data_IF_782153448512
#
_entry.id   IF_782153448512
#
_cell.length_a   1.000
_cell.length_b   1.000
_cell.length_c   1.000
_cell.angle_alpha   90.00
_cell.angle_beta   90.00
_cell.angle_gamma   90.00
#
_symmetry.space_group_name_H-M   'P 1'
#
loop_
_entity.id
_entity.type
_entity.pdbx_description
1 polymer ?
#
# COMPACT_ATOMS: atom_id res chain seq x y z
N UNK A 1 -24.24 2.81 7.74
CA UNK A 1 -23.91 1.77 7.19
C UNK A 1 -22.78 1.26 8.43
N UNK A 2 -23.34 -0.11 9.30
CA UNK A 2 -22.09 -0.53 10.23
C UNK A 2 -20.97 -0.90 9.20
N UNK A 3 -20.02 -0.33 9.46
CA UNK A 3 -18.74 -1.39 8.99
C UNK A 3 -18.20 -2.15 10.26
N UNK A 4 -18.32 -2.87 9.64
CA UNK A 4 -18.04 -4.33 10.34
C UNK A 4 -17.19 -5.16 9.69
N UNK A 5 -16.30 -5.76 10.59
CA UNK A 5 -14.63 -6.54 10.62
C UNK A 5 -14.75 -7.83 9.28
N UNK A 6 -15.91 -7.85 9.11
CA UNK A 6 -16.60 -8.96 7.52
C UNK A 6 -15.67 -7.76 6.45
N UNK A 7 -16.13 -6.69 6.48
CA UNK A 7 -15.78 -5.86 5.81
C UNK A 7 -14.67 -5.22 5.47
N UNK A 8 -13.81 -5.31 6.55
CA UNK A 8 -12.52 -4.85 6.22
C UNK A 8 -11.52 -5.88 5.52
N UNK A 9 -12.32 -7.22 6.28
CA UNK A 9 -11.52 -8.49 5.35
C UNK A 9 -11.63 -9.17 4.33
N UNK A 10 -12.75 -8.33 3.41
CA UNK A 10 -13.08 -8.27 2.04
C UNK A 10 -11.96 -7.35 1.15
N UNK A 11 -11.74 -6.19 2.21
CA UNK A 11 -10.70 -5.10 1.71
C UNK A 11 -9.56 -5.62 1.72
N UNK A 12 -9.18 -6.71 2.50
CA UNK A 12 -8.00 -6.87 2.81
C UNK A 12 -7.80 -7.45 1.94
N UNK A 13 -8.70 -9.02 1.26
CA UNK A 13 -8.35 -10.10 -0.05
C UNK A 13 -8.60 -9.65 -1.02
N UNK A 14 -9.04 -8.16 -1.26
CA UNK A 14 -8.91 -7.39 -2.75
C UNK A 14 -8.10 -6.60 -2.59
N UNK A 15 -6.72 -6.76 -1.69
CA UNK A 15 -5.71 -5.94 -1.78
C UNK A 15 -5.40 -4.07 -1.52
N UNK A 16 -6.87 -3.84 -0.96
CA UNK A 16 -7.51 -2.65 -0.81
C UNK A 16 -6.91 -2.47 0.59
N UNK A 17 -5.75 -2.43 1.00
CA UNK A 17 -4.76 -2.38 2.01
C UNK A 17 -5.46 -1.31 3.17
N UNK A 18 -5.62 0.17 2.66
CA UNK A 18 -5.44 1.41 3.00
C UNK A 18 -7.57 1.35 3.31
N UNK A 19 -8.04 1.00 2.65
CA UNK A 19 -9.34 0.57 2.62
C UNK A 19 -10.31 -0.31 3.99
N UNK A 20 -9.07 -1.28 3.91
CA UNK A 20 -9.56 -2.16 5.26
C UNK A 20 -8.62 -1.62 6.54
N UNK A 21 -7.61 -0.77 6.46
CA UNK A 21 -7.15 -0.16 7.56
C UNK A 21 -8.20 0.82 8.02
N UNK A 22 -8.57 1.64 7.60
CA UNK A 22 -9.75 2.90 7.97
C UNK A 22 -10.68 1.55 8.56
N UNK A 23 -11.18 0.51 8.14
CA UNK A 23 -12.65 -0.04 8.44
C UNK A 23 -12.39 -0.51 9.92
N UNK A 24 -11.01 -1.28 9.69
CA UNK A 24 -9.97 -1.41 10.99
C UNK A 24 -9.91 -0.61 12.42
N UNK A 25 -9.76 0.40 11.92
CA UNK A 25 -9.57 1.72 12.90
C UNK A 25 -10.71 1.93 13.24
N UNK A 26 -12.05 2.49 12.68
CA UNK A 26 -13.38 2.54 12.83
C UNK A 26 -14.24 1.78 13.54
N UNK A 27 -13.68 -0.03 13.36
CA UNK A 27 -14.49 -1.02 14.62
C UNK A 27 -13.95 -0.47 15.98
N UNK A 28 -12.24 -0.27 15.98
CA UNK A 28 -11.91 -0.29 17.42
C UNK A 28 -11.91 0.96 17.88
N UNK A 29 -12.28 2.09 17.55
CA UNK A 29 -12.98 3.19 17.89
C UNK A 29 -14.40 3.02 18.36
N UNK A 30 -15.13 1.72 18.54
CA UNK A 30 -16.52 1.27 18.74
C UNK A 30 -16.03 0.31 19.91
N UNK A 31 -15.42 -0.92 19.51
CA UNK A 31 -14.67 -1.51 20.03
C UNK A 31 -13.64 -2.39 20.20
N UNK A 32 -12.60 -1.61 20.94
CA UNK A 32 -10.78 -1.05 21.09
C UNK A 32 -10.72 -2.64 21.62
N UNK A 33 -11.27 -3.29 22.18
CA UNK A 33 -11.54 -4.76 22.65
C UNK A 33 -11.13 -6.35 21.58
N UNK A 34 -11.56 -5.21 20.35
CA UNK A 34 -11.88 -6.23 19.61
C UNK A 34 -10.62 -7.06 18.79
N UNK A 35 -10.41 -8.43 18.96
CA UNK A 35 -8.97 -9.16 18.59
C UNK A 35 -8.67 -9.11 17.13
N UNK A 36 -9.78 -9.02 16.19
CA UNK A 36 -9.95 -9.12 14.91
C UNK A 36 -9.95 -8.09 14.32
N UNK A 37 -9.83 -7.70 14.71
CA UNK A 37 -9.70 -5.52 14.17
C UNK A 37 -8.29 -5.28 14.59
N UNK A 38 -8.04 -5.83 15.73
CA UNK A 38 -6.17 -5.01 16.38
C UNK A 38 -5.24 -6.16 15.56
N UNK A 39 -5.43 -7.56 15.37
CA UNK A 39 -4.85 -8.00 14.52
C UNK A 39 -4.76 -7.92 12.86
N UNK A 40 -5.97 -7.35 12.57
CA UNK A 40 -6.32 -6.57 10.91
C UNK A 40 -5.36 -5.32 10.95
N UNK A 41 -5.08 -4.47 11.93
CA UNK A 41 -4.62 -3.35 11.95
C UNK A 41 -2.64 -3.25 12.13
N UNK A 42 -2.60 -4.21 12.84
CA UNK A 42 -1.23 -5.10 12.90
C UNK A 42 -0.47 -5.19 12.18
N UNK A 43 -1.38 -6.60 11.03
CA UNK A 43 -0.91 -7.30 10.09
C UNK A 43 -0.73 -6.02 8.91
N UNK A 44 -1.69 -4.83 8.56
CA UNK A 44 -1.30 -4.02 7.62
C UNK A 44 -0.74 -2.47 7.60
N UNK A 45 -0.78 -2.72 9.52
CA UNK A 45 0.38 -1.30 9.66
C UNK A 45 1.64 -2.29 9.15
N UNK A 46 1.82 -3.27 9.50
CA UNK A 46 3.63 -3.55 9.25
C UNK A 46 3.53 -3.02 7.67
N UNK A 47 5.37 -2.15 7.63
CA UNK A 47 5.77 -1.40 6.25
C UNK A 47 5.81 -3.41 5.68
N UNK A 48 5.35 -3.96 4.95
CA UNK A 48 5.64 -5.20 4.19
C UNK A 48 7.46 -5.64 4.45
N UNK A 49 8.11 -6.42 4.82
CA UNK A 49 9.49 -6.36 5.15
C UNK A 49 10.20 -6.44 4.15
N UNK A 50 10.06 -7.05 2.64
CA UNK A 50 10.01 -6.91 1.91
C UNK A 50 10.43 -5.33 1.27
N UNK A 51 10.21 -4.29 1.77
CA UNK A 51 10.98 -2.62 1.42
C UNK A 51 11.55 -2.16 2.58
N UNK A 52 11.61 -3.16 3.71
CA UNK A 52 12.67 -2.47 4.79
C UNK A 52 14.26 -2.63 4.69
N UNK A 53 14.27 -3.33 3.65
CA UNK A 53 15.75 -4.01 3.16
C UNK A 53 15.86 -2.93 2.26
N UNK A 54 15.39 -1.88 1.59
CA UNK A 54 15.78 -1.15 0.30
C UNK A 54 14.90 0.32 0.73
N UNK A 55 14.67 0.53 1.97
CA UNK A 55 14.09 2.09 1.89
C UNK A 55 14.67 3.25 1.96
N UNK A 56 16.02 3.37 2.35
CA UNK A 56 16.76 4.62 2.01
C UNK A 56 17.05 4.86 0.28
N UNK A 57 17.15 3.56 -0.38
CA UNK A 57 17.39 3.84 -1.91
C UNK A 57 16.65 3.82 -2.89
N UNK A 58 15.38 2.60 -2.62
CA UNK A 58 13.88 2.85 -3.33
C UNK A 58 13.26 3.76 -3.57
N UNK A 59 12.96 4.72 -2.25
CA UNK A 59 12.22 5.94 -1.72
C UNK A 59 12.43 6.89 -2.82
N UNK A 60 13.62 7.16 -3.29
CA UNK A 60 14.73 8.58 -3.53
C UNK A 60 14.45 8.00 -5.38
N UNK A 61 14.74 6.75 -5.74
CA UNK A 61 13.98 6.22 -7.24
C UNK A 61 12.71 6.10 -7.30
N UNK A 62 12.16 5.69 -7.22
CA UNK A 62 10.40 5.73 -7.09
C UNK A 62 10.05 7.06 -6.83
N UNK A 63 10.35 7.96 -5.97
CA UNK A 63 9.93 9.47 -6.05
C UNK A 63 10.17 9.78 -7.33
N UNK A 64 11.25 9.72 -7.81
CA UNK A 64 11.79 10.46 -8.78
C UNK A 64 11.38 10.06 -10.55
N UNK A 65 11.45 8.65 -10.37
CA UNK A 65 9.96 7.53 -11.29
C UNK A 65 8.89 7.77 -11.14
N UNK A 66 8.13 8.58 -10.30
CA UNK A 66 6.72 8.70 -9.86
C UNK A 66 6.95 10.00 -10.82
N UNK A 67 7.65 11.18 -10.67
CA UNK A 67 7.59 12.61 -11.43
C UNK A 67 7.82 12.20 -12.84
N UNK A 68 8.75 10.82 -13.38
CA UNK A 68 8.69 11.01 -14.92
C UNK A 68 8.17 10.39 -15.09
N UNK A 69 7.11 9.44 -14.66
CA UNK A 69 5.54 8.71 -15.28
C UNK A 69 4.39 10.02 -15.09
N UNK A 70 4.44 10.81 -14.50
CA UNK A 70 3.60 12.27 -14.35
C UNK A 70 3.98 13.29 -15.57
N UNK A 71 5.35 13.12 -15.58
CA UNK A 71 5.52 14.13 -16.99
C UNK A 71 6.13 14.02 -18.25
N UNK A 72 5.96 12.58 -18.63
CA UNK A 72 6.72 12.09 -19.82
C UNK A 72 5.98 12.41 -20.67
N UNK A 73 6.43 13.25 -21.55
CA UNK A 73 5.56 13.27 -22.66
C UNK A 73 6.89 13.04 -24.28
N UNK A 74 7.69 12.09 -23.59
CA UNK A 74 8.67 12.34 -24.64
C UNK A 74 8.66 10.66 -24.98
N UNK A 75 8.95 10.14 -25.97
CA UNK A 75 9.05 8.64 -26.67
C UNK A 75 10.41 8.19 -25.68
N UNK A 76 12.24 8.39 -24.99
CA UNK A 76 12.54 8.73 -24.93
C UNK A 76 12.72 8.57 -23.21
N UNK A 77 11.42 9.19 -22.65
CA UNK A 77 10.92 8.98 -21.19
C UNK A 77 10.46 7.49 -20.75
N UNK A 78 9.35 7.48 -21.77
CA UNK A 78 8.77 6.35 -21.57
C UNK A 78 9.35 4.83 -21.70
N UNK A 79 10.49 4.68 -22.78
CA UNK A 79 11.96 4.12 -22.84
C UNK A 79 12.29 3.87 -21.40
N UNK A 80 12.86 4.52 -20.97
CA UNK A 80 13.76 4.54 -19.31
C UNK A 80 12.32 3.72 -18.62
N UNK A 81 11.14 4.42 -18.62
CA UNK A 81 10.27 3.79 -17.80
C UNK A 81 10.09 2.25 -17.83
N UNK A 82 9.85 1.85 -19.10
CA UNK A 82 9.66 0.45 -20.10
C UNK A 82 11.02 -0.53 -19.26
N UNK A 83 12.34 0.42 -19.28
CA UNK A 83 13.26 -0.26 -18.76
C UNK A 83 13.37 -0.86 -17.36
N UNK A 84 13.18 0.44 -16.84
CA UNK A 84 12.89 0.09 -15.19
C UNK A 84 11.88 -0.88 -14.78
N UNK A 85 10.93 -0.82 -15.45
CA UNK A 85 10.04 -2.03 -14.93
C UNK A 85 10.37 -3.73 -15.45
N UNK A 86 11.22 -3.53 -16.69
CA UNK A 86 11.25 -4.96 -16.80
C UNK A 86 12.59 -5.42 -15.91
N UNK A 87 13.44 -4.01 -15.29
CA UNK A 87 14.75 -4.36 -14.01
C UNK A 87 13.82 -4.67 -12.58
N UNK A 88 12.32 -4.79 -12.51
CA UNK A 88 11.98 -4.87 -11.29
C UNK A 88 11.22 -5.86 -11.35
N UNK A 89 11.10 -6.40 -12.82
CA UNK A 89 10.37 -8.01 -12.17
C UNK A 89 11.11 -9.02 -12.54
#
# INVERSE_FOLDING_TARGET
MEQTIALASVYELQGLKSQALEVYNSVLEKEPTNAEALSGVKRLSQPSAQLREYAPLQRFEVQKMQKLFIQAESLEELQAIEKWLLEWN
#
